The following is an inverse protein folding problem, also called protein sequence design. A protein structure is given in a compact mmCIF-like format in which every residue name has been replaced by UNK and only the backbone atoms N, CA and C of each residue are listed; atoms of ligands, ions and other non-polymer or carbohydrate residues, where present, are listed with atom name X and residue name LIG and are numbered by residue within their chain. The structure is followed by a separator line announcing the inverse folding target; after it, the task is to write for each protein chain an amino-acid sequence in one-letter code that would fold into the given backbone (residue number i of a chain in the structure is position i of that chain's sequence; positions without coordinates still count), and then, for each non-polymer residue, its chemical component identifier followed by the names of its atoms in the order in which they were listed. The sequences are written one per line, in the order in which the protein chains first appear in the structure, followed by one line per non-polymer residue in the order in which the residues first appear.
data_IF_009666581956
#
_entry.id   IF_009666581956
#
_cell.length_a   1.000
_cell.length_b   1.000
_cell.length_c   1.000
_cell.angle_alpha   90.00
_cell.angle_beta   90.00
_cell.angle_gamma   90.00
#
_symmetry.space_group_name_H-M   'P 1'
#
loop_
_entity.id
_entity.type
_entity.pdbx_description
1 polymer ?
#
# COMPACT_ATOMS: atom_id res chain seq x y z
N UNK A 1 -9.61 -20.11 15.37
CA UNK A 1 -10.14 -19.93 14.09
C UNK A 1 -9.80 -18.72 12.99
N UNK A 2 -8.54 -19.49 12.55
CA UNK A 2 -7.99 -18.04 11.52
C UNK A 2 -8.76 -17.43 10.77
N UNK A 3 -9.40 -16.24 10.64
CA UNK A 3 -9.87 -15.42 9.54
C UNK A 3 -8.78 -15.85 8.27
N UNK A 4 -9.15 -16.39 7.25
CA UNK A 4 -8.29 -16.38 6.20
C UNK A 4 -8.12 -14.83 5.58
N UNK A 5 -7.26 -14.33 5.92
CA UNK A 5 -6.74 -12.53 5.52
C UNK A 5 -6.78 -12.95 3.63
N UNK A 6 -7.64 -12.54 3.27
CA UNK A 6 -7.05 -12.41 1.74
C UNK A 6 -6.89 -11.21 1.13
N UNK A 7 -5.67 -10.89 1.41
CA UNK A 7 -4.61 -10.14 0.79
C UNK A 7 -4.51 -9.76 -0.57
N UNK A 8 -4.83 -10.92 -1.21
CA UNK A 8 -4.41 -11.12 -2.79
C UNK A 8 -5.47 -10.31 -3.90
N UNK A 9 -7.07 -10.68 -3.03
CA UNK A 9 -7.95 -9.99 -3.64
C UNK A 9 -8.20 -8.03 -2.73
N UNK A 10 -7.43 -7.71 -2.23
CA UNK A 10 -6.92 -6.23 -1.53
C UNK A 10 -7.05 -5.13 -3.06
N UNK A 11 -7.88 -4.20 -3.33
CA UNK A 11 -7.58 -3.39 -4.24
C UNK A 11 -7.42 -1.77 -3.87
N UNK A 12 -6.46 -1.12 -4.64
CA UNK A 12 -6.31 0.48 -4.54
C UNK A 12 -8.34 1.17 -3.31
N UNK A 13 -7.26 1.29 -2.38
CA UNK A 13 -8.78 2.07 -1.75
C UNK A 13 -8.96 1.12 -0.52
N UNK A 14 -8.91 -0.26 -0.51
CA UNK A 14 -8.86 -0.90 0.54
C UNK A 14 -7.67 -0.50 1.92
N UNK A 15 -8.69 -0.92 2.95
CA UNK A 15 -7.40 -0.72 4.20
C UNK A 15 -6.69 -2.17 5.00
N UNK A 16 -5.70 -2.13 5.21
CA UNK A 16 -5.06 -2.70 5.72
C UNK A 16 -4.20 -2.85 7.25
N UNK A 17 -4.85 -3.44 8.01
CA UNK A 17 -4.44 -3.22 9.66
C UNK A 17 -3.27 -4.60 9.51
N UNK A 18 -1.78 -4.11 10.20
CA UNK A 18 -0.86 -4.70 10.03
C UNK A 18 -0.42 -5.48 12.08
N UNK A 19 -0.23 -6.15 12.44
CA UNK A 19 -0.52 -6.56 14.10
C UNK A 19 1.05 -5.72 14.43
N UNK A 20 2.30 -5.25 13.94
CA UNK A 20 2.95 -3.45 14.89
C UNK A 20 2.41 -2.86 14.86
N UNK A 21 0.97 -2.25 14.00
CA UNK A 21 0.50 -1.23 14.08
C UNK A 21 -0.96 -1.32 13.71
N UNK A 22 -1.22 -0.95 15.42
CA UNK A 22 -2.51 -0.44 15.60
C UNK A 22 -3.41 0.33 14.75
N UNK A 23 -3.11 0.93 13.41
CA UNK A 23 -3.56 1.66 12.83
C UNK A 23 -3.80 1.25 11.27
N UNK A 24 -4.82 1.66 10.64
CA UNK A 24 -5.13 0.83 9.34
C UNK A 24 -4.70 1.71 8.19
N UNK A 25 -3.68 1.18 7.44
CA UNK A 25 -2.85 1.44 6.19
C UNK A 25 -3.83 1.94 4.94
N UNK A 26 -4.29 2.71 3.94
CA UNK A 26 -5.07 2.99 3.21
C UNK A 26 -4.11 1.97 1.67
N UNK A 27 -4.69 0.70 0.78
CA UNK A 27 -3.74 0.72 -0.17
C UNK A 27 -3.60 1.66 -1.70
N UNK A 28 -2.89 2.19 -1.81
CA UNK A 28 -2.74 2.83 -2.69
C UNK A 28 -2.18 2.64 -4.41
N UNK A 29 -1.46 1.68 -4.31
CA UNK A 29 -1.19 1.12 -5.63
C UNK A 29 -0.32 -0.57 -5.10
N UNK A 30 -0.94 -0.96 -6.47
CA UNK A 30 -0.45 -2.69 -5.98
C UNK A 30 -0.15 -3.32 -7.40
N UNK A 31 0.21 -4.59 -7.22
CA UNK A 31 0.82 -5.50 -8.88
C UNK A 31 0.61 -6.69 -8.33
N UNK A 32 0.88 -8.14 -9.23
CA UNK A 32 1.40 -9.33 -8.89
C UNK A 32 2.09 -9.71 -7.55
N UNK A 33 3.12 -8.92 -7.27
CA UNK A 33 4.09 -9.00 -6.31
C UNK A 33 3.89 -7.82 -4.90
N UNK A 34 3.89 -6.56 -5.30
CA UNK A 34 4.00 -5.69 -4.79
C UNK A 34 2.52 -4.65 -3.84
N UNK A 35 2.74 -4.27 -2.57
CA UNK A 35 1.34 -3.25 -2.42
C UNK A 35 1.94 -2.01 -1.57
N UNK A 36 1.78 -1.04 -1.99
CA UNK A 36 2.12 0.10 -1.46
C UNK A 36 0.74 0.86 -1.04
N UNK A 37 0.98 1.02 0.81
CA UNK A 37 0.40 1.39 1.28
C UNK A 37 0.40 2.80 2.21
N UNK A 38 -0.31 3.72 2.26
CA UNK A 38 -0.63 4.79 3.06
C UNK A 38 -0.89 5.18 4.18
N UNK A 39 -1.08 5.92 5.50
CA UNK A 39 -1.40 6.39 6.23
C UNK A 39 -1.53 7.82 6.66
N UNK A 40 -2.29 8.42 6.51
CA UNK A 40 -2.28 9.86 6.82
C UNK A 40 -1.57 10.13 8.24
N UNK A 41 -0.72 11.44 8.26
CA UNK A 41 0.25 12.04 9.03
C UNK A 41 -0.58 13.42 9.21
N UNK A 42 -0.92 14.14 9.94
CA UNK A 42 -1.74 15.00 10.37
C UNK A 42 -1.00 16.52 10.45
N UNK A 43 0.58 16.49 11.17
CA UNK A 43 1.46 17.28 11.47
C UNK A 43 1.97 17.83 10.35
N UNK A 44 2.18 17.64 8.99
CA UNK A 44 3.11 18.19 8.04
C UNK A 44 2.88 17.83 6.39
N UNK A 45 1.61 17.58 6.25
CA UNK A 45 1.22 17.12 4.79
C UNK A 45 2.15 15.94 4.19
N UNK A 46 2.56 14.83 5.46
CA UNK A 46 3.48 13.84 5.53
C UNK A 46 2.37 12.75 6.00
N UNK A 47 2.37 11.19 5.12
CA UNK A 47 2.02 10.08 5.09
C UNK A 47 3.07 9.14 5.69
N UNK A 48 2.77 8.25 6.76
CA UNK A 48 3.55 7.01 6.45
C UNK A 48 3.16 5.91 5.59
N UNK A 49 4.11 5.57 5.03
CA UNK A 49 3.82 4.50 3.96
C UNK A 49 4.65 2.94 4.35
N UNK A 50 4.44 2.34 3.72
CA UNK A 50 5.04 0.78 3.90
C UNK A 50 4.77 0.26 2.31
N UNK A 51 5.42 -0.28 1.97
CA UNK A 51 5.53 -1.73 0.65
C UNK A 51 5.73 -2.79 1.20
N UNK A 52 4.59 -3.79 0.77
CA UNK A 52 4.64 -5.00 0.80
C UNK A 52 5.39 -5.70 -0.40
N UNK A 53 5.88 -6.36 -0.28
CA UNK A 53 6.86 -7.51 -0.86
C UNK A 53 5.73 -8.84 -0.49
N UNK A 54 5.05 -9.74 -1.07
CA UNK A 54 4.14 -10.87 -1.24
C UNK A 54 5.19 -11.73 -1.51
N UNK A 55 6.01 -11.63 -2.14
CA UNK A 55 6.79 -12.60 -2.65
C UNK A 55 7.84 -13.72 -1.68
N UNK A 56 8.28 -12.26 -0.76
CA UNK A 56 9.43 -12.27 0.11
C UNK A 56 8.57 -12.23 1.47
N UNK A 57 7.52 -11.67 1.73
CA UNK A 57 6.64 -11.92 2.72
C UNK A 57 6.88 -10.89 4.01
N UNK A 58 6.97 -10.04 3.29
CA UNK A 58 7.62 -8.76 4.22
C UNK A 58 7.14 -7.81 3.61
N UNK A 59 7.24 -6.43 4.98
CA UNK A 59 6.76 -5.19 4.71
C UNK A 59 8.26 -4.14 5.29
N UNK A 60 8.30 -2.93 4.38
CA UNK A 60 9.61 -1.98 4.68
C UNK A 60 9.54 -0.80 3.98
N UNK A 61 10.18 0.02 4.12
CA UNK A 61 10.34 1.13 3.17
C UNK A 61 11.05 0.62 1.87
N UNK A 62 10.92 1.60 0.93
CA UNK A 62 12.18 1.07 -0.20
C UNK A 62 13.86 1.31 0.50
N UNK A 63 14.36 0.48 0.00
CA UNK A 63 15.99 0.43 -0.34
C UNK A 63 17.12 2.14 -0.26
N UNK A 64 16.29 2.23 -1.07
CA UNK A 64 17.05 3.97 -1.41
C UNK A 64 17.10 4.35 -0.01
N UNK A 65 18.53 5.09 -0.20
CA UNK A 65 19.34 6.10 1.11
C UNK A 65 18.33 7.30 1.21
N UNK A 66 18.40 7.88 -0.04
CA UNK A 66 17.89 9.24 -0.38
C UNK A 66 16.53 8.87 -1.02
N UNK A 67 15.33 8.73 -0.18
CA UNK A 67 13.74 9.08 -0.72
C UNK A 67 13.76 9.67 -1.63
N UNK A 68 13.82 9.28 -3.02
CA UNK A 68 13.25 10.27 -4.16
C UNK A 68 11.77 10.30 -4.38
N UNK A 69 10.97 9.19 -4.02
CA UNK A 69 9.53 9.56 -3.89
C UNK A 69 8.32 9.79 -2.68
N UNK A 70 7.64 10.92 -3.03
CA UNK A 70 7.03 11.59 -2.04
C UNK A 70 5.44 10.53 -2.14
N UNK A 71 5.40 9.53 -1.22
CA UNK A 71 3.93 9.21 -0.83
C UNK A 71 2.72 9.67 -0.74
N UNK A 72 2.62 11.29 -0.57
CA UNK A 72 1.69 11.89 -0.28
C UNK A 72 0.92 12.32 -1.38
N UNK A 73 1.88 12.01 -3.04
CA UNK A 73 1.36 12.14 -4.15
C UNK A 73 0.65 10.72 -5.00
N UNK A 74 -0.14 10.90 -5.79
CA UNK A 74 -0.43 9.22 -6.33
C UNK A 74 0.44 8.91 -7.81
N UNK A 75 1.08 10.26 -7.96
CA UNK A 75 2.17 9.81 -9.53
C UNK A 75 3.74 9.36 -8.79
N UNK A 76 3.76 9.74 -7.72
CA UNK A 76 5.06 8.96 -6.99
C UNK A 76 4.97 7.56 -6.61
N UNK A 77 3.66 7.36 -6.20
CA UNK A 77 3.59 6.03 -5.40
C UNK A 77 3.17 5.19 -7.27
N UNK A 78 2.51 5.88 -8.20
CA UNK A 78 2.86 4.76 -9.25
C UNK A 78 3.84 4.68 -9.72
N UNK A 79 4.44 5.39 -9.91
CA UNK A 79 6.40 5.47 -10.67
C UNK A 79 6.63 4.86 -9.48
N UNK A 80 6.83 4.68 -8.09
CA UNK A 80 7.62 3.69 -7.54
C UNK A 80 7.28 2.25 -7.41
N UNK A 81 5.81 2.02 -7.81
CA UNK A 81 5.53 0.71 -8.05
C UNK A 81 6.06 -0.01 -9.75
N UNK A 82 6.22 1.40 -10.48
CA UNK A 82 6.48 1.08 -11.67
C UNK A 82 8.24 0.22 -11.12
N UNK A 83 9.13 1.05 -10.58
CA UNK A 83 10.31 0.95 -10.63
C UNK A 83 10.65 -0.54 -9.77
N UNK A 84 9.64 -0.54 -8.93
CA UNK A 84 9.78 -2.32 -8.15
C UNK A 84 9.94 -3.45 -8.97
N UNK A 85 8.61 -3.11 -10.24
CA UNK A 85 8.98 -4.70 -11.07
C UNK A 85 10.22 -4.19 -12.06
N UNK A 86 10.67 -3.16 -12.80
CA UNK A 86 11.35 -3.10 -12.93
C UNK A 86 12.75 -3.98 -13.05
N UNK A 87 13.21 -5.11 -13.19
CA UNK A 87 15.10 -5.93 -13.30
C UNK A 87 16.03 -5.23 -12.85
N UNK A 88 15.97 -3.98 -13.75
CA UNK A 88 17.24 -2.96 -14.34
C UNK A 88 17.16 -2.07 -13.35
N UNK A 89 16.41 -1.98 -12.44
CA UNK A 89 16.07 -0.61 -11.55
C UNK A 89 16.56 -1.22 -10.06
N UNK A 90 17.19 -0.83 -9.41
CA UNK A 90 17.92 -0.70 -8.16
C UNK A 90 16.94 -0.62 -6.95
N UNK A 91 15.69 -0.51 -7.47
CA UNK A 91 14.21 -0.20 -6.65
C UNK A 91 13.65 -1.72 -5.77
N UNK A 92 13.43 -1.81 -4.46
CA UNK A 92 13.28 -2.86 -3.83
C UNK A 92 13.12 -2.58 -2.07
N UNK A 93 12.07 -3.68 -1.63
CA UNK A 93 11.62 -3.68 -0.29
C UNK A 93 13.19 -4.14 0.72
N UNK A 94 13.95 -2.82 1.39
CA UNK A 94 14.65 -2.81 1.88
C UNK A 94 15.02 -4.21 3.16
N UNK A 95 16.02 -4.56 2.91
CA UNK A 95 16.33 -5.34 3.55
C UNK A 95 16.50 -5.41 5.20
N UNK A 96 17.26 -4.30 5.57
CA UNK A 96 17.39 -3.60 6.76
C UNK A 96 16.82 -3.90 7.68
N UNK A 97 15.56 -2.88 7.32
CA UNK A 97 14.60 -1.86 7.25
C UNK A 97 12.99 -2.82 7.63
N UNK A 98 12.77 -3.77 6.27
CA UNK A 98 11.66 -4.88 6.23
C UNK A 98 11.67 -5.64 7.89
N UNK A 99 10.35 -6.06 7.80
CA UNK A 99 9.90 -6.87 9.16
C UNK A 99 8.78 -7.65 8.13
N UNK A 100 8.43 -9.27 8.66
CA UNK A 100 7.92 -10.16 8.43
C UNK A 100 6.50 -9.56 8.64
N UNK A 101 5.77 -9.68 7.03
CA UNK A 101 4.22 -9.27 6.70
C UNK A 101 3.68 -10.45 8.18
N UNK A 102 2.73 -9.55 8.89
CA UNK A 102 1.74 -9.78 9.87
C UNK A 102 0.70 -9.25 9.83
N UNK A 103 -0.71 -9.72 9.04
CA UNK A 103 -1.96 -9.19 8.60
C UNK A 103 -2.86 -9.29 9.75
N UNK A 104 -3.53 -8.17 10.17
CA UNK A 104 -4.24 -9.08 11.60
C UNK A 104 -6.28 -8.64 10.76
N UNK A 105 -6.41 -7.82 9.47
CA UNK A 105 -7.47 -7.77 9.31
C UNK A 105 -7.30 -6.98 7.95
N UNK A 106 -8.00 -7.47 6.44
CA UNK A 106 -8.17 -6.65 5.20
C UNK A 106 -9.62 -5.68 5.37
N UNK A 107 -9.78 -4.85 4.88
CA UNK A 107 -11.33 -3.94 4.76
C UNK A 107 -11.32 -3.54 3.50
N UNK A 108 -12.51 -3.87 3.05
CA UNK A 108 -12.69 -3.84 1.70
C UNK A 108 -13.84 -2.70 1.66
N UNK A 109 -13.31 -1.85 1.05
CA UNK A 109 -14.38 -0.24 0.99
C UNK A 109 -15.42 -0.97 0.10
N UNK A 110 -16.42 -0.67 -0.11
CA UNK A 110 -17.92 -1.21 -1.17
C UNK A 110 -17.31 0.38 -2.11
N UNK A 111 -17.34 -0.03 -3.14
CA UNK A 111 -17.61 1.40 -3.93
C UNK A 111 -18.92 1.66 -3.82
N UNK A 112 -19.25 2.79 -3.64
CA UNK A 112 -20.22 3.88 -3.26
C UNK A 112 -20.84 3.60 -4.48
N UNK A 113 -21.60 3.45 -4.51
CA UNK A 113 -22.94 3.16 -5.87
C UNK A 113 -23.06 4.60 -6.46
N UNK A 114 -22.55 4.82 -7.47
CA UNK A 114 -22.69 5.93 -8.15
C UNK A 114 -24.18 6.05 -8.44
N UNK A 115 -24.90 6.64 -7.62
CA UNK A 115 -26.25 7.47 -7.93
C UNK A 115 -26.46 8.05 -9.24
N UNK A 116 -26.60 7.84 -10.10
CA UNK A 116 -26.78 8.53 -11.43
C UNK A 116 -28.37 8.18 -11.37
N UNK A 117 -28.62 9.14 -10.82
CA UNK A 117 -29.92 9.47 -10.96
C UNK A 117 -29.92 10.34 -12.13
N UNK A 118 -30.79 10.04 -13.13
CA UNK A 118 -30.80 11.17 -14.49
C UNK A 118 -31.30 12.64 -14.16
N UNK A 119 -30.53 13.81 -14.47
CA UNK A 119 -31.28 14.58 -14.51
C UNK A 119 -31.77 14.96 -16.17
N UNK A 120 -32.77 14.18 -15.94
CA UNK A 120 -33.80 14.76 -17.04
C UNK A 120 -34.64 16.29 -16.38
N UNK A 121 -34.20 17.59 -17.71
CA UNK A 121 -34.95 18.35 -17.88
C UNK A 121 -34.61 18.94 -19.30
#
# INVERSE_FOLDING_TARGET
MKRIIDINSAEPGDKIIFAPWKRAYTIKARNERFIICTQPFNFHHTVFYTIIDMERGVMGPNNLVFNMYDYAKQEDIDQCLLDLINPEETVEVSYRKSVALDIVSVYKIKPETATLAGNNE
#
